data_IF_381337670025
#
_entry.id   IF_381337670025
#
_cell.length_a   1.000
_cell.length_b   1.000
_cell.length_c   1.000
_cell.angle_alpha   90.00
_cell.angle_beta   90.00
_cell.angle_gamma   90.00
#
_symmetry.space_group_name_H-M   'P 1'
#
loop_
_entity.id
_entity.type
_entity.pdbx_description
1 polymer ?
#
# COMPACT_ATOMS: atom_id res chain seq x y z
N UNK A 1 22.24 -2.54 23.80
CA UNK A 1 21.24 -1.84 23.17
C UNK A 1 20.72 -2.73 22.19
N UNK A 2 19.17 -3.36 22.98
CA UNK A 2 18.25 -4.13 22.12
C UNK A 2 17.92 -3.17 21.30
N UNK A 3 18.39 -2.88 19.75
CA UNK A 3 17.21 -1.82 18.56
C UNK A 3 15.53 -2.37 18.52
N UNK A 4 15.09 -1.55 18.73
CA UNK A 4 13.29 -2.11 18.02
C UNK A 4 13.57 -2.52 16.52
N UNK A 5 12.84 -3.66 16.64
CA UNK A 5 12.67 -4.56 15.33
C UNK A 5 11.45 -4.61 14.79
N UNK A 6 11.10 -4.91 13.85
CA UNK A 6 9.33 -4.56 12.80
C UNK A 6 10.03 -6.24 12.49
N UNK A 7 9.00 -7.29 12.52
CA UNK A 7 8.41 -8.21 11.75
C UNK A 7 7.35 -7.96 10.49
N UNK A 8 8.18 -8.28 9.64
CA UNK A 8 6.59 -8.51 8.82
C UNK A 8 6.55 -9.99 8.06
N UNK A 9 5.61 -10.40 7.82
CA UNK A 9 5.24 -11.82 6.92
C UNK A 9 4.49 -11.56 5.70
N UNK A 10 5.23 -11.58 4.61
CA UNK A 10 4.23 -12.09 3.67
C UNK A 10 2.47 -12.30 3.44
N UNK A 11 2.18 -11.73 2.93
CA UNK A 11 0.24 -11.49 3.05
C UNK A 11 -0.22 -12.81 1.92
N UNK A 12 0.73 -12.96 1.20
CA UNK A 12 0.56 -14.21 0.40
C UNK A 12 0.21 -15.65 1.34
N UNK A 13 -1.51 -16.26 1.86
CA UNK A 13 -1.45 -17.75 2.38
C UNK A 13 -0.73 -18.34 2.88
N UNK A 14 -0.14 -19.05 1.65
CA UNK A 14 0.95 -19.92 1.44
C UNK A 14 2.72 -20.06 1.49
N UNK A 15 3.10 -18.26 1.61
CA UNK A 15 3.73 -17.93 1.33
C UNK A 15 4.75 -17.99 2.65
N UNK A 16 6.17 -18.14 2.99
CA UNK A 16 6.39 -18.44 4.11
C UNK A 16 7.83 -17.59 4.49
N UNK A 17 7.81 -16.25 4.00
CA UNK A 17 8.97 -15.28 3.47
C UNK A 17 8.48 -14.30 4.46
N UNK A 18 9.40 -14.56 5.86
CA UNK A 18 9.50 -13.10 6.68
C UNK A 18 10.66 -12.26 6.65
N UNK A 19 10.52 -11.17 7.14
CA UNK A 19 11.09 -10.23 6.65
C UNK A 19 11.38 -9.01 8.41
N UNK A 20 12.82 -8.36 8.61
CA UNK A 20 13.03 -8.25 9.90
C UNK A 20 13.62 -6.89 9.57
N UNK A 21 12.96 -5.61 10.09
CA UNK A 21 13.83 -4.50 9.85
C UNK A 21 14.12 -3.98 10.79
N UNK A 22 15.19 -2.56 11.06
CA UNK A 22 15.25 -1.46 12.27
C UNK A 22 13.76 -0.83 11.53
N UNK A 23 13.79 0.33 13.32
CA UNK A 23 13.18 1.33 12.50
C UNK A 23 12.87 2.50 11.41
N UNK A 24 14.15 2.04 11.08
CA UNK A 24 14.20 2.99 10.10
C UNK A 24 13.89 2.38 8.64
N UNK A 25 13.18 0.95 8.31
CA UNK A 25 13.09 -0.02 7.12
C UNK A 25 14.18 -0.29 6.45
N UNK A 26 15.27 -0.44 7.47
CA UNK A 26 16.63 -0.81 6.95
C UNK A 26 16.79 -2.80 7.22
N UNK A 27 16.72 -3.50 5.89
CA UNK A 27 16.17 -5.08 6.41
C UNK A 27 17.61 -5.62 6.92
N UNK A 28 17.02 -6.22 8.02
CA UNK A 28 18.25 -6.75 8.98
C UNK A 28 18.65 -8.13 8.47
N UNK A 29 16.83 -9.00 8.66
CA UNK A 29 16.93 -10.80 7.94
C UNK A 29 16.12 -10.65 6.99
N UNK A 30 16.07 -11.40 6.41
CA UNK A 30 15.31 -11.69 5.05
C UNK A 30 15.40 -13.70 5.31
N UNK A 31 14.28 -14.28 5.17
CA UNK A 31 14.54 -15.74 5.41
C UNK A 31 12.88 -16.32 4.89
N UNK A 32 13.59 -17.40 3.85
CA UNK A 32 12.86 -18.09 2.71
C UNK A 32 12.59 -17.40 1.40
N UNK A 33 12.28 -18.11 0.65
CA UNK A 33 11.80 -17.56 -1.09
C UNK A 33 10.26 -18.02 -1.04
N UNK A 34 10.32 -16.62 -2.28
CA UNK A 34 8.42 -16.02 -1.73
C UNK A 34 8.18 -17.42 -3.36
N UNK A 35 6.96 -18.08 -2.79
CA UNK A 35 6.61 -19.27 -3.97
C UNK A 35 5.29 -18.52 -5.26
N UNK A 36 5.56 -17.22 -5.07
CA UNK A 36 4.23 -16.40 -6.22
C UNK A 36 5.25 -15.65 -6.98
N UNK A 37 4.58 -15.06 -8.07
CA UNK A 37 5.46 -13.79 -8.09
C UNK A 37 4.98 -12.45 -7.87
N UNK A 38 6.04 -11.71 -7.98
CA UNK A 38 5.31 -9.99 -7.50
C UNK A 38 4.32 -9.92 -8.08
N UNK A 39 2.92 -9.61 -6.89
CA UNK A 39 1.76 -8.77 -7.36
C UNK A 39 1.94 -6.88 -7.61
N UNK A 40 2.70 -6.34 -8.53
CA UNK A 40 2.93 -5.04 -8.55
C UNK A 40 1.64 -4.35 -8.92
N UNK A 41 0.13 -4.58 -9.02
CA UNK A 41 -0.55 -3.93 -8.91
C UNK A 41 -1.26 -3.75 -7.79
N UNK A 42 -1.14 -4.55 -7.30
CA UNK A 42 -1.46 -4.60 -5.30
C UNK A 42 -0.77 -3.65 -4.53
N UNK A 43 0.39 -3.75 -5.24
CA UNK A 43 1.68 -2.63 -4.83
C UNK A 43 0.54 -1.56 -5.12
N UNK A 44 0.60 -1.16 -6.29
CA UNK A 44 0.72 0.66 -6.77
C UNK A 44 -1.29 0.76 -6.34
N UNK A 45 -1.81 -0.24 -5.76
CA UNK A 45 -3.11 0.34 -5.55
C UNK A 45 -3.11 0.38 -4.06
N UNK A 46 -2.03 -0.02 -3.61
CA UNK A 46 -1.94 0.69 -1.63
C UNK A 46 -1.56 1.91 -1.73
N UNK A 47 -0.21 1.80 -2.72
CA UNK A 47 0.55 3.37 -2.72
C UNK A 47 -1.15 4.61 -3.09
N UNK A 48 -1.79 3.91 -3.64
CA UNK A 48 -3.06 5.17 -4.19
C UNK A 48 -4.43 5.21 -2.83
N UNK A 49 -4.19 4.24 -2.46
CA UNK A 49 -5.16 4.09 -1.11
C UNK A 49 -4.23 4.68 0.14
N UNK A 50 -3.02 4.56 0.56
CA UNK A 50 -2.14 5.84 1.35
C UNK A 50 -2.49 6.83 1.05
N UNK A 51 -2.04 7.34 -0.42
CA UNK A 51 -1.46 8.48 -0.89
C UNK A 51 -3.02 9.43 -0.70
N UNK A 52 -4.22 8.91 -1.24
CA UNK A 52 -5.34 9.30 -1.32
C UNK A 52 -6.15 10.16 0.13
N UNK A 53 -5.80 9.03 1.25
CA UNK A 53 -6.20 8.78 2.62
C UNK A 53 -5.25 9.76 3.67
N UNK A 54 -3.81 10.01 3.41
CA UNK A 54 -2.82 10.99 3.81
C UNK A 54 -3.39 12.39 3.10
N UNK A 55 -3.66 12.73 2.16
CA UNK A 55 -4.06 13.85 1.34
C UNK A 55 -5.71 14.26 2.17
N UNK A 56 -6.44 13.72 2.15
CA UNK A 56 -7.73 13.60 2.85
C UNK A 56 -7.53 14.01 4.13
N UNK A 57 -6.44 13.80 5.13
CA UNK A 57 -6.40 14.26 5.93
C UNK A 57 -5.56 15.69 6.34
N UNK A 58 -4.96 15.97 5.83
CA UNK A 58 -4.37 17.54 5.28
C UNK A 58 -5.22 18.21 4.87
N UNK A 59 -5.80 17.92 3.59
CA UNK A 59 -6.68 19.14 2.86
C UNK A 59 -8.37 18.81 3.30
N UNK A 60 -9.20 19.69 3.03
CA UNK A 60 -10.00 19.75 3.12
C UNK A 60 -10.96 19.54 1.92
N UNK A 61 -10.00 19.43 0.73
CA UNK A 61 -10.16 19.02 -0.34
C UNK A 61 -11.56 17.67 -0.27
N UNK A 62 -12.32 17.90 -1.22
CA UNK A 62 -13.17 16.65 -1.40
C UNK A 62 -12.70 15.61 -1.76
N UNK A 63 -13.21 14.18 -1.46
CA UNK A 63 -12.14 13.05 -1.82
C UNK A 63 -12.68 12.51 -3.07
N UNK A 64 -13.31 12.87 -3.84
CA UNK A 64 -13.46 13.14 -5.02
C UNK A 64 -12.69 13.34 -6.10
N UNK A 65 -12.29 14.69 -5.40
CA UNK A 65 -11.34 15.46 -6.59
C UNK A 65 -10.11 14.80 -6.39
N UNK A 66 -9.41 14.59 -4.76
CA UNK A 66 -8.69 13.19 -4.43
C UNK A 66 -8.33 12.50 -5.11
N UNK A 67 -9.21 11.34 -5.66
CA UNK A 67 -9.16 10.52 -6.64
C UNK A 67 -8.97 10.56 -7.91
N UNK A 68 -9.32 11.99 -8.49
CA UNK A 68 -9.07 11.67 -9.90
C UNK A 68 -7.69 12.00 -10.20
N UNK A 69 -7.50 13.07 -9.48
CA UNK A 69 -5.95 13.53 -9.30
C UNK A 69 -4.53 12.63 -9.17
N UNK A 70 -5.24 11.92 -7.92
CA UNK A 70 -4.51 10.72 -7.50
C UNK A 70 -3.73 9.78 -8.27
N UNK A 71 -5.21 9.29 -9.12
CA UNK A 71 -5.35 8.70 -9.97
C UNK A 71 -4.38 8.77 -11.57
N UNK A 72 -4.67 10.16 -12.11
CA UNK A 72 -3.74 10.67 -12.90
C UNK A 72 -2.21 10.96 -12.56
N UNK A 73 -2.13 11.35 -11.48
CA UNK A 73 -0.32 11.87 -10.54
C UNK A 73 0.66 10.18 -10.27
N UNK A 74 -0.42 8.86 -10.55
CA UNK A 74 0.80 8.11 -9.83
C UNK A 74 0.80 7.29 -11.51
N UNK A 75 0.38 8.01 -12.87
CA UNK A 75 0.50 7.16 -13.91
C UNK A 75 0.35 5.67 -14.25
N UNK A 76 -1.00 5.01 -13.60
CA UNK A 76 -1.29 3.70 -13.41
C UNK A 76 -1.52 3.05 -14.22
N UNK A 77 -0.81 1.82 -14.53
CA UNK A 77 -1.56 1.11 -15.81
C UNK A 77 -2.83 0.92 -15.90
N UNK A 78 -3.75 0.56 -17.28
CA UNK A 78 -5.33 0.68 -17.65
C UNK A 78 -5.38 -0.42 -16.25
N UNK A 79 -4.96 -1.60 -16.51
CA UNK A 79 -5.57 -2.86 -15.61
C UNK A 79 -5.70 -2.61 -13.78
N UNK A 80 -4.35 -1.59 -13.65
CA UNK A 80 -4.42 -1.28 -12.33
C UNK A 80 -6.11 0.11 -12.05
N UNK A 81 -6.19 0.58 -12.79
CA UNK A 81 -7.58 1.78 -12.64
C UNK A 81 -8.33 0.90 -12.49
N UNK A 82 -8.85 -0.03 -13.35
CA UNK A 82 -9.88 -0.70 -13.32
C UNK A 82 -10.10 -1.73 -12.14
N UNK A 83 -9.13 -1.76 -11.60
CA UNK A 83 -9.10 -2.76 -10.18
C UNK A 83 -8.75 -1.33 -8.88
N UNK A 84 -9.20 0.12 -9.53
CA UNK A 84 -9.11 0.89 -8.18
C UNK A 84 -10.19 0.52 -7.54
N UNK A 85 -10.83 0.83 -6.00
CA UNK A 85 -11.81 0.62 -5.22
C UNK A 85 -12.37 1.91 -5.84
N UNK A 86 -13.88 1.93 -5.69
CA UNK A 86 -14.99 3.32 -5.90
C UNK A 86 -14.45 4.14 -5.36
N UNK A 87 -14.99 4.92 -5.50
CA UNK A 87 -14.87 6.66 -4.39
C UNK A 87 -15.77 6.16 -3.48
N UNK A 88 -17.16 5.69 -3.20
CA UNK A 88 -17.30 4.99 -2.26
C UNK A 88 -16.74 4.07 -1.22
N UNK A 89 -16.29 3.55 -1.68
CA UNK A 89 -15.43 2.65 -0.82
C UNK A 89 -13.87 3.12 -0.06
N UNK A 90 -13.87 4.13 -0.95
CA UNK A 90 -12.13 4.90 -1.04
C UNK A 90 -12.83 6.02 0.51
N UNK A 91 -13.73 6.50 0.42
CA UNK A 91 -14.69 7.12 1.39
C UNK A 91 -14.71 6.46 2.93
N UNK A 92 -15.20 4.68 2.57
CA UNK A 92 -15.20 4.04 3.71
C UNK A 92 -14.03 3.50 4.31
N UNK A 93 -13.16 3.90 3.90
CA UNK A 93 -11.91 3.63 4.25
C UNK A 93 -10.96 4.59 4.73
N UNK A 94 -11.58 5.89 4.40
CA UNK A 94 -10.76 7.46 5.31
C UNK A 94 -11.88 7.32 6.18
N UNK A 95 -12.84 7.16 6.56
CA UNK A 95 -13.39 7.82 7.48
C UNK A 95 -14.10 6.83 8.54
N UNK A 96 -13.58 5.16 8.24
CA UNK A 96 -13.70 4.68 8.61
C UNK A 96 -12.63 3.74 9.81
#
# INVERSE_FOLDING_TARGET
MVGSTEYYRCKHSRCIVTLHTDLNDVILEFNGEHCHPPEPEEIEIRKFKEAAKNRTKIETTPISQTYDEEAIRLDMSKVTIAALPSEREMRCLIIG
#
